data_IF_494430522550
#
_entry.id   IF_494430522550
#
_cell.length_a   1.000
_cell.length_b   1.000
_cell.length_c   1.000
_cell.angle_alpha   90.00
_cell.angle_beta   90.00
_cell.angle_gamma   90.00
#
_symmetry.space_group_name_H-M   'P 1'
#
loop_
_entity.id
_entity.type
_entity.pdbx_description
1 polymer ?
#
# COMPACT_ATOMS: atom_id res chain seq x y z
N UNK A 1 -9.39 -3.07 -8.58
CA UNK A 1 -9.86 -3.34 -7.32
C UNK A 1 -11.13 -4.36 -7.50
N UNK A 2 -12.02 -4.14 -8.35
CA UNK A 2 -13.48 -4.84 -8.27
C UNK A 2 -13.76 -5.11 -9.50
N UNK A 3 -14.76 -6.44 -9.67
CA UNK A 3 -15.38 -6.60 -10.81
C UNK A 3 -16.89 -6.02 -10.77
N UNK A 4 -17.42 -5.69 -11.93
CA UNK A 4 -18.76 -5.82 -12.17
C UNK A 4 -19.87 -6.66 -12.36
N UNK A 5 -20.53 -7.15 -11.52
CA UNK A 5 -21.68 -7.96 -12.19
C UNK A 5 -23.21 -7.24 -11.97
N UNK A 6 -24.20 -7.74 -13.34
CA UNK A 6 -25.58 -7.11 -12.95
C UNK A 6 -26.23 -8.44 -11.98
N UNK A 7 -26.68 -7.83 -10.98
CA UNK A 7 -27.58 -8.66 -10.05
C UNK A 7 -29.10 -8.01 -9.82
N UNK A 8 -30.13 -9.14 -9.50
CA UNK A 8 -31.19 -8.27 -9.38
C UNK A 8 -31.35 -8.33 -7.35
N UNK A 9 -31.73 -6.89 -7.09
CA UNK A 9 -31.65 -6.63 -5.47
C UNK A 9 -33.05 -5.83 -4.92
N UNK A 10 -33.49 -6.31 -4.10
CA UNK A 10 -34.87 -5.44 -3.29
C UNK A 10 -34.31 -4.03 -3.43
N UNK A 11 -35.21 -3.40 -3.97
CA UNK A 11 -35.10 -1.62 -4.18
C UNK A 11 -36.49 -1.27 -3.25
N UNK A 12 -36.70 -0.08 -2.45
CA UNK A 12 -37.60 0.44 -2.13
C UNK A 12 -37.87 1.78 -2.60
N UNK A 13 -39.17 2.10 -3.29
CA UNK A 13 -39.51 3.34 -3.60
C UNK A 13 -40.81 3.97 -2.83
N UNK A 14 -40.46 4.75 -1.67
CA UNK A 14 -41.47 4.51 -0.89
C UNK A 14 -41.43 3.54 0.02
N UNK A 15 -42.83 3.55 -0.04
CA UNK A 15 -43.51 1.99 0.61
C UNK A 15 -43.53 1.33 -0.24
N UNK A 16 -43.10 0.87 -1.64
CA UNK A 16 -43.34 -0.24 -2.31
C UNK A 16 -41.47 -1.14 -2.45
N UNK A 17 -41.81 -2.01 -2.45
CA UNK A 17 -40.38 -3.15 -2.78
C UNK A 17 -40.74 -3.35 -3.80
N UNK A 18 -39.50 -3.43 -4.51
CA UNK A 18 -39.45 -4.59 -6.14
C UNK A 18 -38.36 -4.31 -6.00
N UNK A 19 -38.39 -5.65 -7.41
CA UNK A 19 -36.94 -6.58 -7.80
C UNK A 19 -36.47 -5.26 -8.82
N UNK A 20 -35.24 -5.11 -8.63
CA UNK A 20 -34.51 -3.85 -9.70
C UNK A 20 -32.85 -4.72 -10.00
N UNK A 21 -32.90 -4.79 -11.31
CA UNK A 21 -31.59 -5.43 -11.46
C UNK A 21 -30.28 -3.66 -11.33
N UNK A 22 -29.15 -4.15 -10.69
CA UNK A 22 -28.41 -2.94 -10.06
C UNK A 22 -26.47 -3.66 -10.39
N UNK A 23 -25.50 -2.48 -10.58
CA UNK A 23 -24.74 -3.22 -10.65
C UNK A 23 -23.81 -3.61 -9.12
N UNK A 24 -23.33 -4.66 -9.52
CA UNK A 24 -22.85 -5.19 -7.58
C UNK A 24 -21.00 -5.04 -8.22
N UNK A 25 -20.70 -4.87 -7.10
CA UNK A 25 -18.79 -4.77 -7.44
C UNK A 25 -18.45 -6.14 -6.20
N UNK A 26 -17.60 -6.68 -6.63
CA UNK A 26 -16.66 -8.05 -6.16
C UNK A 26 -15.54 -7.42 -5.89
N UNK A 27 -14.67 -7.40 -4.90
CA UNK A 27 -13.17 -7.22 -4.84
C UNK A 27 -12.29 -8.36 -5.59
N UNK A 28 -11.86 -7.80 -6.56
CA UNK A 28 -10.57 -8.70 -7.13
C UNK A 28 -9.97 -9.70 -6.59
N UNK A 29 -9.90 -10.86 -6.51
CA UNK A 29 -9.25 -11.75 -5.58
C UNK A 29 -8.11 -12.53 -6.65
N UNK A 30 -7.20 -11.94 -7.38
CA UNK A 30 -6.54 -12.74 -8.05
C UNK A 30 -5.41 -12.22 -7.54
N UNK A 31 -4.60 -13.50 -7.09
CA UNK A 31 -3.14 -13.44 -6.39
C UNK A 31 -1.89 -13.02 -7.65
N UNK A 32 -2.07 -12.99 -9.10
CA UNK A 32 -1.20 -12.74 -10.16
C UNK A 32 -1.23 -10.92 -10.55
N UNK A 33 -2.30 -10.30 -9.63
CA UNK A 33 -2.33 -9.00 -9.48
C UNK A 33 -1.78 -8.54 -8.55
N UNK A 34 -1.20 -6.89 -8.20
CA UNK A 34 -0.79 -6.60 -7.07
C UNK A 34 -2.03 -6.08 -5.96
N UNK A 35 -2.98 -5.11 -6.84
CA UNK A 35 -4.30 -4.95 -6.21
C UNK A 35 -5.10 -6.23 -5.39
N UNK A 36 -4.96 -7.66 -6.37
CA UNK A 36 -5.33 -8.37 -5.84
C UNK A 36 -4.78 -9.08 -4.70
N UNK A 37 -3.30 -8.87 -4.73
CA UNK A 37 -2.70 -9.61 -3.60
C UNK A 37 -3.07 -8.88 -2.25
N UNK A 38 -3.14 -7.54 -2.63
CA UNK A 38 -3.98 -6.61 -1.64
C UNK A 38 -5.42 -7.09 -0.76
N UNK A 39 -6.22 -7.16 -1.67
CA UNK A 39 -7.34 -7.50 -1.39
C UNK A 39 -7.69 -8.87 -0.47
N UNK A 40 -6.66 -9.85 -1.34
CA UNK A 40 -6.53 -11.19 -0.38
C UNK A 40 -6.29 -11.41 0.58
N UNK A 41 -4.72 -10.39 1.41
CA UNK A 41 -4.23 -10.13 2.51
C UNK A 41 -5.49 -9.66 3.05
N UNK A 42 -5.66 -8.65 2.63
CA UNK A 42 -6.43 -7.50 3.96
C UNK A 42 -7.69 -8.31 4.51
N UNK A 43 -8.38 -9.03 3.22
CA UNK A 43 -9.96 -9.62 3.46
C UNK A 43 -9.42 -11.15 4.56
N UNK A 44 -7.99 -11.83 4.41
CA UNK A 44 -7.47 -12.42 5.43
C UNK A 44 -7.55 -11.95 6.58
N UNK A 45 -6.46 -11.34 6.66
CA UNK A 45 -6.73 -10.48 8.17
C UNK A 45 -7.72 -10.23 8.72
N UNK A 46 -8.13 -9.09 8.24
CA UNK A 46 -10.01 -9.04 8.63
C UNK A 46 -10.25 -9.99 9.60
N UNK A 47 -10.70 -11.45 8.75
CA UNK A 47 -11.26 -12.50 8.97
C UNK A 47 -10.77 -13.38 9.93
N UNK A 48 -8.87 -13.14 10.33
CA UNK A 48 -8.66 -13.43 11.43
C UNK A 48 -8.64 -12.70 12.81
N UNK A 49 -8.65 -11.42 12.70
CA UNK A 49 -8.24 -10.39 13.75
C UNK A 49 -9.47 -9.21 13.41
N UNK A 50 -10.53 -9.65 13.75
CA UNK A 50 -11.45 -8.52 12.82
C UNK A 50 -11.77 -8.05 14.46
N UNK A 51 -11.70 -7.96 15.54
CA UNK A 51 -11.16 -6.82 16.62
C UNK A 51 -9.85 -6.24 16.95
N UNK A 52 -8.94 -6.42 15.73
CA UNK A 52 -7.47 -5.08 15.56
C UNK A 52 -7.66 -4.67 14.62
N UNK A 53 -6.81 -3.45 15.25
CA UNK A 53 -6.48 -2.35 13.98
C UNK A 53 -5.30 -2.95 13.17
N UNK A 54 -5.95 -2.55 11.88
CA UNK A 54 -4.70 -3.24 10.68
C UNK A 54 -4.35 -1.41 10.31
N UNK A 55 -3.68 -1.88 10.06
CA UNK A 55 -2.56 -0.38 9.48
C UNK A 55 -1.46 -0.40 8.19
N UNK A 56 -1.84 0.31 7.30
CA UNK A 56 -0.98 -0.40 5.86
C UNK A 56 -0.25 0.68 5.78
N UNK A 57 1.39 0.53 5.37
CA UNK A 57 2.08 1.73 5.56
C UNK A 57 2.12 1.21 3.90
N UNK A 58 2.73 2.81 3.18
CA UNK A 58 2.95 2.64 1.68
C UNK A 58 4.84 2.45 1.17
N UNK A 59 5.11 1.76 0.42
CA UNK A 59 6.69 1.99 -0.02
C UNK A 59 7.26 2.99 0.36
N UNK A 60 8.38 2.80 0.82
CA UNK A 60 9.48 4.19 0.87
C UNK A 60 10.00 4.57 -0.39
N UNK A 61 10.35 5.65 -0.90
CA UNK A 61 11.27 6.32 -1.84
C UNK A 61 12.50 5.21 -2.04
N UNK A 62 12.71 4.96 -3.08
CA UNK A 62 14.02 3.85 -3.10
C UNK A 62 15.02 4.60 -4.46
N UNK A 63 16.18 4.24 -3.89
CA UNK A 63 17.29 3.99 -5.30
C UNK A 63 17.66 3.29 -5.90
N UNK A 64 19.23 3.02 -6.33
CA UNK A 64 19.57 1.69 -7.41
C UNK A 64 19.89 0.53 -6.11
N UNK A 65 20.10 -0.63 -6.23
CA UNK A 65 20.20 -1.76 -5.67
C UNK A 65 20.97 -2.39 -6.38
N UNK A 66 22.01 -2.78 -6.12
CA UNK A 66 23.03 -3.37 -6.68
C UNK A 66 23.19 -4.81 -5.79
N UNK A 67 22.58 -6.29 -6.06
CA UNK A 67 22.79 -7.44 -5.35
C UNK A 67 23.93 -8.56 -5.97
N UNK A 68 24.54 -8.02 -6.98
CA UNK A 68 25.14 -9.24 -8.40
C UNK A 68 24.73 -9.01 -9.52
N UNK A 69 24.95 -9.97 -10.18
CA UNK A 69 24.51 -9.85 -11.51
C UNK A 69 23.58 -10.31 -12.29
N UNK A 70 22.27 -11.15 -10.96
CA UNK A 70 20.83 -11.29 -11.18
C UNK A 70 19.61 -10.64 -10.65
N UNK A 71 20.39 -9.66 -9.66
CA UNK A 71 19.60 -9.54 -8.66
C UNK A 71 19.82 -7.55 -8.78
N UNK A 72 20.34 -6.72 -9.97
CA UNK A 72 20.32 -4.96 -9.90
C UNK A 72 18.81 -4.94 -10.16
N UNK A 73 18.36 -3.68 -9.17
CA UNK A 73 17.03 -2.95 -9.60
C UNK A 73 17.49 -1.41 -9.57
N UNK A 74 16.83 -0.79 -10.67
CA UNK A 74 17.29 0.46 -11.39
C UNK A 74 16.55 1.41 -9.78
N UNK A 75 16.87 2.58 -9.88
CA UNK A 75 16.10 4.09 -8.93
C UNK A 75 14.36 3.83 -9.31
N UNK A 76 13.22 4.71 -8.63
CA UNK A 76 12.07 4.64 -8.92
C UNK A 76 11.44 5.43 -10.26
N UNK A 77 12.90 6.33 -10.85
CA UNK A 77 12.50 6.92 -12.12
C UNK A 77 12.47 6.44 -13.42
N UNK A 78 12.83 4.49 -13.10
CA UNK A 78 12.63 3.73 -14.44
C UNK A 78 10.96 3.22 -14.08
N UNK A 79 10.34 2.70 -14.93
CA UNK A 79 9.51 1.89 -15.28
C UNK A 79 9.85 0.45 -15.27
N UNK A 80 9.09 -0.45 -14.33
CA UNK A 80 9.52 -1.63 -14.29
C UNK A 80 9.01 -2.86 -15.03
N UNK A 81 9.45 -4.49 -15.66
CA UNK A 81 8.98 -5.08 -16.67
C UNK A 81 7.47 -4.92 -17.17
N UNK A 82 6.40 -4.28 -15.62
CA UNK A 82 5.10 -4.11 -16.14
C UNK A 82 4.92 -2.76 -17.08
N UNK A 83 5.96 -1.37 -17.11
CA UNK A 83 5.32 -0.28 -17.46
C UNK A 83 5.20 0.19 -16.54
N UNK A 84 5.23 -0.16 -15.02
CA UNK A 84 4.59 0.89 -14.33
C UNK A 84 5.67 1.77 -13.43
N UNK A 85 5.84 2.40 -12.92
CA UNK A 85 6.41 3.56 -11.82
C UNK A 85 6.32 3.18 -10.31
N UNK A 86 7.01 3.36 -9.33
CA UNK A 86 6.96 3.24 -7.69
C UNK A 86 5.65 3.69 -7.65
N UNK A 87 5.50 5.11 -8.23
CA UNK A 87 4.30 6.11 -7.51
C UNK A 87 2.82 5.17 -8.12
N UNK A 88 3.33 4.01 -8.67
CA UNK A 88 1.45 3.33 -9.22
C UNK A 88 1.11 2.31 -8.00
N UNK A 89 2.35 2.02 -7.06
CA UNK A 89 2.35 0.87 -6.28
C UNK A 89 1.95 1.84 -4.71
N UNK A 90 3.06 3.04 -4.38
CA UNK A 90 2.51 3.92 -3.46
C UNK A 90 0.67 4.40 -3.50
N UNK A 91 0.53 4.54 -4.74
CA UNK A 91 -1.17 4.95 -4.76
C UNK A 91 -1.90 3.95 -4.94
N UNK A 92 -1.46 2.52 -5.40
CA UNK A 92 -2.72 1.13 -4.95
C UNK A 92 -2.56 1.21 -3.79
N UNK A 93 -1.61 1.01 -2.71
CA UNK A 93 -1.74 1.56 -1.36
C UNK A 93 -2.74 1.73 -0.40
N UNK A 94 -2.16 2.97 -0.53
CA UNK A 94 -3.54 4.32 -0.10
C UNK A 94 -5.28 3.98 -0.96
N UNK A 95 -5.22 3.69 -1.74
CA UNK A 95 -6.73 3.28 -2.45
C UNK A 95 -7.23 1.74 -1.60
N UNK A 96 -6.27 1.26 -0.96
CA UNK A 96 -7.07 -0.10 -0.43
C UNK A 96 -7.30 0.80 1.31
N UNK A 97 -6.88 1.55 1.88
CA UNK A 97 -7.51 2.20 2.95
C UNK A 97 -8.68 2.29 3.02
N UNK A 98 -9.22 3.19 1.65
CA UNK A 98 -10.65 3.17 1.40
C UNK A 98 -11.52 1.81 0.54
N UNK A 99 -10.60 1.27 0.09
CA UNK A 99 -11.62 0.03 0.30
C UNK A 99 -12.01 -0.79 0.88
N UNK A 100 -10.83 -0.77 2.22
CA UNK A 100 -11.06 -1.91 2.89
C UNK A 100 -11.68 -1.37 4.27
N UNK A 101 -11.42 0.21 4.38
CA UNK A 101 -11.69 1.16 5.64
C UNK A 101 -10.46 0.48 6.77
N UNK A 102 -9.78 0.65 6.35
CA UNK A 102 -8.11 0.90 6.92
C UNK A 102 -7.43 2.09 6.80
N UNK A 103 -6.76 2.49 7.86
CA UNK A 103 -5.55 3.38 8.08
C UNK A 103 -4.82 3.48 6.91
N UNK A 104 -4.03 4.20 6.37
CA UNK A 104 -2.60 4.32 5.47
C UNK A 104 -1.90 5.29 6.23
N UNK A 105 -0.77 4.97 6.19
CA UNK A 105 0.10 5.33 6.53
C UNK A 105 1.17 5.79 5.36
N UNK A 106 1.14 6.66 5.02
CA UNK A 106 1.83 7.60 3.55
C UNK A 106 3.38 7.63 3.74
N UNK A 107 4.08 6.48 4.40
CA UNK A 107 6.01 6.12 4.53
C UNK A 107 6.42 6.91 3.17
N UNK A 108 6.12 7.14 1.97
CA UNK A 108 6.55 7.43 1.26
C UNK A 108 6.61 9.09 1.25
N UNK A 109 5.28 9.66 1.49
CA UNK A 109 5.72 11.15 2.23
C UNK A 109 6.11 11.52 3.52
N UNK A 110 5.71 10.77 4.17
CA UNK A 110 6.20 11.49 5.81
C UNK A 110 7.17 11.47 6.65
N UNK A 111 7.92 10.03 5.70
CA UNK A 111 9.36 9.82 6.42
C UNK A 111 10.54 11.07 6.47
N UNK A 112 10.04 11.61 5.04
CA UNK A 112 11.05 12.38 4.46
C UNK A 112 12.37 11.86 4.02
N UNK A 113 12.81 10.25 3.75
CA UNK A 113 13.53 9.59 3.54
C UNK A 113 13.60 9.69 1.75
N UNK A 114 14.56 10.19 1.18
CA UNK A 114 14.70 10.07 -0.38
C UNK A 114 16.10 10.02 -0.91
N UNK A 115 16.30 8.68 -1.62
CA UNK A 115 17.52 8.11 -1.99
C UNK A 115 18.52 9.30 -2.90
N UNK A 116 17.48 10.08 -3.94
CA UNK A 116 17.69 10.49 -4.72
C UNK A 116 18.47 11.84 -4.32
N UNK A 117 18.05 12.19 -3.16
CA UNK A 117 19.19 13.45 -2.50
C UNK A 117 20.65 12.86 -1.48
N UNK A 118 21.53 13.56 -2.33
CA UNK A 118 23.28 13.26 -1.82
C UNK A 118 23.34 12.88 -0.47
N UNK A 119 22.64 14.57 0.45
CA UNK A 119 23.04 14.25 1.69
C UNK A 119 21.97 13.66 2.51
N UNK A 120 20.94 12.76 1.62
CA UNK A 120 20.57 11.83 2.67
C UNK A 120 20.79 10.16 2.49
N UNK A 121 21.83 10.12 1.35
CA UNK A 121 22.21 8.81 1.43
C UNK A 121 22.38 8.25 2.83
N UNK A 122 22.79 8.95 4.20
CA UNK A 122 23.26 8.67 5.39
C UNK A 122 22.36 7.42 5.68
N UNK A 123 20.87 7.70 5.28
CA UNK A 123 20.07 6.95 5.58
C UNK A 123 19.87 5.68 5.08
N UNK A 124 20.24 5.13 4.20
CA UNK A 124 19.99 4.23 3.72
C UNK A 124 21.34 3.64 3.67
N UNK A 125 21.25 2.11 3.47
CA UNK A 125 22.71 0.77 3.66
C UNK A 125 24.21 1.33 3.39
N UNK A 126 23.87 1.58 2.30
CA UNK A 126 25.05 2.01 1.33
C UNK A 126 25.30 2.66 0.60
N UNK A 127 26.08 3.85 -0.09
CA UNK A 127 25.53 4.65 -0.87
C UNK A 127 25.98 4.52 -2.19
N UNK A 128 26.62 3.31 -2.20
CA UNK A 128 27.80 3.03 -3.42
C UNK A 128 26.72 1.72 -4.23
N UNK A 129 25.69 0.65 -3.24
CA UNK A 129 25.19 -0.37 -3.96
C UNK A 129 23.65 -0.84 -3.41
N UNK A 130 23.86 -0.12 -2.37
CA UNK A 130 22.32 -0.18 -1.92
C UNK A 130 21.46 1.58 -1.11
N UNK A 131 20.99 1.84 -2.18
CA UNK A 131 19.81 2.68 -1.85
C UNK A 131 18.39 2.56 -1.35
N UNK A 132 18.00 1.29 -1.27
CA UNK A 132 17.16 0.83 -1.09
C UNK A 132 16.71 0.27 0.19
N UNK A 133 17.38 -0.29 1.24
CA UNK A 133 17.09 -0.55 2.41
C UNK A 133 17.70 0.46 3.02
N UNK A 134 17.14 1.09 4.08
CA UNK A 134 17.03 1.83 5.46
C UNK A 134 18.68 1.33 6.36
N UNK A 135 19.52 2.81 6.44
CA UNK A 135 20.63 1.77 7.23
C UNK A 135 20.07 2.07 8.98
N UNK A 136 20.57 1.34 9.76
CA UNK A 136 20.22 2.25 11.39
C UNK A 136 19.78 3.42 11.84
N UNK A 137 20.05 4.12 10.75
CA UNK A 137 19.71 5.76 11.03
C UNK A 137 18.13 5.97 10.63
N UNK A 138 18.66 5.28 9.18
CA UNK A 138 17.02 5.75 8.51
C UNK A 138 16.05 4.86 9.02
N UNK A 139 16.20 3.62 9.79
CA UNK A 139 15.01 2.61 10.61
C UNK A 139 14.38 3.44 11.73
N UNK A 140 15.78 4.28 12.47
CA UNK A 140 15.53 4.97 13.71
C UNK A 140 14.48 6.39 12.84
N UNK A 141 14.54 7.01 12.15
CA UNK A 141 13.70 8.16 12.02
C UNK A 141 12.63 7.40 11.19
N UNK A 142 12.21 6.41 10.51
CA UNK A 142 10.72 5.46 10.15
C UNK A 142 10.13 4.86 11.30
N UNK A 143 10.67 4.32 12.55
CA UNK A 143 10.25 3.96 14.30
C UNK A 143 9.43 5.32 14.51
N UNK A 144 10.48 6.29 14.69
CA UNK A 144 9.90 7.50 14.91
C UNK A 144 8.87 8.42 14.17
N UNK A 145 8.48 8.31 12.73
CA UNK A 145 7.79 8.65 12.06
C UNK A 145 6.86 7.78 12.37
N UNK A 146 6.69 6.33 12.36
CA UNK A 146 5.52 5.61 12.76
C UNK A 146 5.11 6.04 14.20
N UNK A 147 5.92 5.62 15.27
CA UNK A 147 5.49 6.17 16.81
C UNK A 147 4.30 7.44 16.48
N UNK A 148 4.88 8.43 15.74
CA UNK A 148 3.60 9.59 16.18
C UNK A 148 2.75 9.80 15.10
N UNK A 149 2.45 8.82 13.88
CA UNK A 149 2.09 8.47 12.88
C UNK A 149 0.41 7.78 13.76
N UNK A 150 0.86 6.76 14.80
CA UNK A 150 0.12 5.65 15.18
C UNK A 150 -0.54 6.24 16.19
N UNK A 151 0.28 7.68 17.00
CA UNK A 151 -0.45 7.91 18.21
C UNK A 151 -1.68 9.31 17.79
N UNK A 152 -2.12 9.62 16.51
CA UNK A 152 -3.05 9.61 16.05
C UNK A 152 -4.72 8.88 15.58
N UNK A 153 -4.58 7.24 15.70
CA UNK A 153 -5.15 6.59 15.47
C UNK A 153 -5.66 5.81 16.47
N UNK A 154 -6.88 5.25 16.45
CA UNK A 154 -7.53 4.83 18.01
C UNK A 154 -6.28 3.87 18.11
N UNK A 155 -6.15 3.91 19.90
CA UNK A 155 -5.60 2.46 20.39
C UNK A 155 -6.22 0.84 20.20
N UNK A 156 -7.77 0.95 20.35
CA UNK A 156 -8.07 0.19 20.21
C UNK A 156 -9.87 0.42 19.74
N UNK A 157 -10.27 -0.58 19.20
CA UNK A 157 -11.71 -0.85 18.35
C UNK A 157 -12.73 -1.61 19.89
#
# INVERSE_FOLDING_TARGET
WFTETEEQVMAARGQVKRLETRKKRTPIMDGNTYKGRINIGINRLKQLFPDKQIVLLTPLHRSLADFGEKNVQPDENYQNSCGEYVDAYVQAVKEAGNVWGVPVIDFNAVTGLNPMVEEQLIYFYDAGYDRLHPSTKGQIRMARTLMYQLLALPATF
#
